data_IF_441217134870
#
_entry.id   IF_441217134870
#
_cell.length_a   1.000
_cell.length_b   1.000
_cell.length_c   1.000
_cell.angle_alpha   90.00
_cell.angle_beta   90.00
_cell.angle_gamma   90.00
#
_symmetry.space_group_name_H-M   'P 1'
#
loop_
_entity.id
_entity.type
_entity.pdbx_description
1 polymer ?
#
# COMPACT_ATOMS: atom_id res chain seq x y z
N UNK A 1 7.25 8.28 -6.77
CA UNK A 1 6.29 9.33 -6.78
C UNK A 1 6.88 10.60 -7.61
N UNK A 2 5.34 10.82 -8.82
CA UNK A 2 5.97 12.39 -9.18
C UNK A 2 4.57 13.20 -9.04
N UNK A 3 5.44 14.21 -8.87
CA UNK A 3 4.31 15.67 -8.58
C UNK A 3 4.34 16.22 -9.74
N UNK A 4 2.70 16.91 -10.08
CA UNK A 4 2.67 17.31 -11.22
C UNK A 4 3.39 19.04 -11.15
N UNK A 5 3.48 19.39 -9.98
CA UNK A 5 3.85 20.56 -10.07
C UNK A 5 5.17 20.92 -9.12
N UNK A 6 6.18 20.87 -9.52
CA UNK A 6 7.61 21.06 -9.17
C UNK A 6 7.95 22.00 -8.27
N UNK A 7 6.90 22.57 -7.57
CA UNK A 7 6.88 23.81 -6.07
C UNK A 7 6.99 22.65 -4.95
N UNK A 8 6.17 21.73 -5.01
CA UNK A 8 5.76 20.68 -3.98
C UNK A 8 7.23 19.83 -3.69
N UNK A 9 8.28 19.58 -4.42
CA UNK A 9 8.90 18.51 -4.64
C UNK A 9 9.61 18.55 -3.64
N UNK A 10 10.31 19.40 -2.51
CA UNK A 10 10.92 19.83 -1.68
C UNK A 10 10.27 19.58 -0.19
N UNK A 11 9.37 19.66 -0.15
CA UNK A 11 8.25 19.78 1.15
C UNK A 11 7.95 18.69 1.61
N UNK A 12 7.64 18.95 3.11
CA UNK A 12 7.34 17.60 3.59
C UNK A 12 5.90 17.60 3.90
N UNK A 13 5.34 16.54 2.46
CA UNK A 13 4.06 16.62 3.09
C UNK A 13 3.56 14.59 3.68
N UNK A 14 2.26 15.10 3.93
CA UNK A 14 1.86 13.75 4.35
C UNK A 14 0.21 13.40 3.72
N UNK A 15 -0.28 12.30 3.67
CA UNK A 15 -1.58 11.82 3.01
C UNK A 15 -2.93 13.24 3.17
N UNK A 16 -2.69 13.67 3.92
CA UNK A 16 -3.83 14.88 3.68
C UNK A 16 -3.69 15.79 2.93
N UNK A 17 -2.41 16.09 2.57
CA UNK A 17 -2.53 17.38 1.62
C UNK A 17 -1.98 17.32 -0.07
N UNK A 18 -2.41 15.57 -0.22
CA UNK A 18 -2.35 15.27 -1.74
C UNK A 18 -3.47 14.61 -2.00
N UNK A 19 -3.98 14.26 -3.12
CA UNK A 19 -4.33 14.08 -3.77
C UNK A 19 -4.07 12.99 -5.07
N UNK A 20 -4.28 11.73 -5.51
CA UNK A 20 -4.09 11.16 -6.73
C UNK A 20 -5.04 11.58 -7.80
N UNK A 21 -4.23 12.03 -8.84
CA UNK A 21 -4.92 12.42 -10.45
C UNK A 21 -4.30 11.21 -11.07
N UNK A 22 -5.98 10.95 -11.82
CA UNK A 22 -5.91 9.99 -12.29
C UNK A 22 -4.87 9.68 -13.53
N UNK A 23 -4.66 8.86 -14.27
CA UNK A 23 -3.35 8.41 -15.32
C UNK A 23 -3.97 7.13 -16.25
N UNK A 24 -3.68 7.50 -17.43
CA UNK A 24 -4.21 6.26 -18.41
C UNK A 24 -3.67 4.83 -18.16
N UNK A 25 -4.77 4.15 -18.16
CA UNK A 25 -4.53 2.49 -17.77
C UNK A 25 -4.83 1.61 -18.90
N UNK A 26 -4.19 0.91 -19.66
CA UNK A 26 -4.13 0.06 -20.53
C UNK A 26 -4.93 -1.22 -20.29
N UNK A 27 -4.92 -1.57 -18.55
CA UNK A 27 -5.86 -2.58 -18.46
C UNK A 27 -7.53 -2.35 -18.51
N UNK A 28 -8.41 -3.52 -18.63
CA UNK A 28 -9.82 -4.07 -18.70
C UNK A 28 -10.47 -3.89 -17.08
N UNK A 29 -9.44 -4.68 -16.68
CA UNK A 29 -10.22 -5.51 -15.35
C UNK A 29 -9.37 -5.09 -13.81
N UNK A 30 -9.85 -4.60 -12.85
CA UNK A 30 -9.31 -4.46 -11.65
C UNK A 30 -8.67 -6.22 -11.32
N UNK A 31 -9.14 -6.91 -11.41
CA UNK A 31 -8.80 -7.98 -11.06
C UNK A 31 -7.09 -8.39 -12.03
N UNK A 32 -6.76 -7.68 -13.14
CA UNK A 32 -5.42 -7.88 -14.11
C UNK A 32 -4.64 -6.84 -13.34
N UNK A 33 -4.95 -6.21 -12.11
CA UNK A 33 -3.55 -5.47 -11.15
C UNK A 33 -3.16 -6.51 -10.15
N UNK A 34 -1.89 -6.69 -10.39
CA UNK A 34 -0.97 -7.46 -9.11
C UNK A 34 -0.38 -6.55 -8.28
N UNK A 35 -1.10 -6.75 -6.82
CA UNK A 35 -0.25 -6.04 -5.49
C UNK A 35 0.71 -6.73 -4.79
N UNK A 36 1.41 -7.77 -5.43
CA UNK A 36 1.99 -8.39 -4.95
C UNK A 36 3.31 -7.24 -4.61
N UNK A 37 3.58 -7.05 -2.87
CA UNK A 37 4.46 -6.13 -2.46
C UNK A 37 6.00 -7.16 -2.61
N UNK A 38 7.24 -6.42 -3.05
CA UNK A 38 8.33 -6.67 -3.45
C UNK A 38 9.21 -6.72 -1.88
N UNK A 39 8.67 -7.79 -1.59
CA UNK A 39 9.43 -8.06 0.24
C UNK A 39 9.80 -9.24 0.03
N UNK A 40 10.69 -10.11 0.94
CA UNK A 40 11.40 -11.28 1.27
C UNK A 40 10.66 -12.18 1.44
N UNK A 41 9.20 -11.77 2.34
CA UNK A 41 8.69 -12.61 3.09
C UNK A 41 7.38 -13.94 2.58
N UNK A 42 7.26 -13.29 0.72
CA UNK A 42 6.28 -14.08 -0.13
C UNK A 42 4.70 -13.88 0.50
N UNK A 43 4.27 -12.48 0.85
CA UNK A 43 2.96 -12.39 1.04
C UNK A 43 2.43 -11.66 -0.20
N UNK A 44 0.68 -11.72 -0.49
CA UNK A 44 0.66 -11.54 -1.75
C UNK A 44 -0.61 -10.03 -1.16
N UNK A 45 -0.18 -9.63 -0.42
CA UNK A 45 -0.81 -7.87 -0.29
C UNK A 45 -0.04 -6.86 0.43
N UNK A 46 0.16 -5.91 0.15
CA UNK A 46 0.89 -4.53 0.64
C UNK A 46 0.20 -4.33 2.22
N UNK A 47 -0.32 -5.03 3.47
CA UNK A 47 -0.69 -4.73 4.69
C UNK A 47 0.04 -5.81 5.50
N UNK A 48 0.26 -4.79 6.41
CA UNK A 48 0.78 -5.15 7.61
C UNK A 48 -0.01 -4.93 8.61
N UNK A 49 0.23 -5.64 10.21
CA UNK A 49 -0.13 -5.29 11.33
C UNK A 49 1.04 -4.60 12.29
N UNK A 50 0.48 -3.44 13.03
CA UNK A 50 1.55 -3.11 13.63
C UNK A 50 2.05 -4.02 14.97
N UNK A 51 3.43 -3.63 15.02
CA UNK A 51 4.07 -4.73 16.46
C UNK A 51 3.57 -4.30 17.35
N UNK A 52 2.64 -4.56 17.88
CA UNK A 52 1.77 -3.71 19.01
C UNK A 52 1.09 -4.88 19.84
N UNK A 53 1.63 -5.14 21.66
CA UNK A 53 0.24 -5.93 22.09
C UNK A 53 -0.70 -5.88 22.07
N UNK A 54 -1.30 -4.52 21.71
CA UNK A 54 -2.70 -4.61 21.34
C UNK A 54 -3.43 -4.79 20.15
N UNK A 55 -2.76 -5.39 19.31
CA UNK A 55 -2.69 -5.15 17.76
C UNK A 55 -2.35 -7.16 17.04
N UNK A 56 -1.11 -7.21 17.62
CA UNK A 56 -0.73 -8.29 16.86
C UNK A 56 -0.56 -9.80 17.47
N UNK A 57 -2.08 -9.99 18.13
CA UNK A 57 -1.81 -11.07 18.88
C UNK A 57 -1.56 -12.86 17.78
N UNK A 58 -1.70 -13.60 18.63
CA UNK A 58 -2.05 -15.23 17.56
C UNK A 58 -2.98 -15.11 16.64
N UNK A 59 -4.14 -14.88 16.99
CA UNK A 59 -5.45 -14.70 16.07
C UNK A 59 -5.27 -13.78 14.79
N UNK A 60 -4.60 -12.36 15.18
CA UNK A 60 -4.13 -11.65 14.33
C UNK A 60 -3.24 -12.09 13.08
N UNK A 61 -2.21 -12.80 13.61
CA UNK A 61 -1.13 -13.14 13.10
C UNK A 61 -1.68 -13.79 12.04
N UNK A 62 -2.27 -14.42 12.49
CA UNK A 62 -3.28 -16.41 11.86
C UNK A 62 -4.11 -16.01 10.48
N UNK A 63 -4.72 -14.93 10.90
CA UNK A 63 -5.59 -13.86 9.98
C UNK A 63 -4.77 -13.26 9.06
N UNK A 64 -4.02 -12.32 9.61
CA UNK A 64 -3.26 -11.97 8.10
C UNK A 64 -2.42 -12.90 6.90
N UNK A 65 -1.63 -13.90 7.88
CA UNK A 65 -1.24 -15.10 7.23
C UNK A 65 -1.94 -15.53 6.28
N UNK A 66 -3.52 -15.88 6.10
CA UNK A 66 -4.57 -16.47 5.44
C UNK A 66 -5.17 -15.75 4.38
N UNK A 67 -4.95 -14.38 4.41
CA UNK A 67 -5.62 -12.94 3.43
C UNK A 67 -4.24 -12.67 2.62
N UNK A 68 -3.15 -13.35 2.83
CA UNK A 68 -2.34 -12.94 1.90
C UNK A 68 -0.88 -12.31 2.45
#
# INVERSE_FOLDING_TARGET
>A
MKFNNSLYENEELTYEDVFLFQNYFQGKSRLEIDVTPIVPFGTHIPIVSANMNAISGRRMAETLARYG
#
